data_IF_857726063785
#
_entry.id   IF_857726063785
#
_cell.length_a   1.000
_cell.length_b   1.000
_cell.length_c   1.000
_cell.angle_alpha   90.00
_cell.angle_beta   90.00
_cell.angle_gamma   90.00
#
_symmetry.space_group_name_H-M   'P 1'
#
loop_
_entity.id
_entity.type
_entity.pdbx_description
1 polymer ?
#
# COMPACT_ATOMS: atom_id res chain seq x y z
N UNK A 1 4.07 -41.98 46.58
CA UNK A 1 3.97 -41.37 45.35
C UNK A 1 3.25 -40.24 45.88
N UNK A 2 3.87 -38.98 45.13
CA UNK A 2 3.24 -37.95 44.28
C UNK A 2 4.19 -36.94 43.56
N UNK A 3 4.14 -36.78 41.93
CA UNK A 3 5.05 -36.09 41.38
C UNK A 3 4.62 -34.82 41.61
N UNK A 4 5.57 -33.88 41.60
CA UNK A 4 5.36 -32.38 40.99
C UNK A 4 5.89 -32.66 40.01
N UNK A 5 5.47 -31.93 39.05
CA UNK A 5 6.30 -31.27 37.67
C UNK A 5 6.71 -30.03 37.99
N UNK A 6 8.18 -30.12 37.61
CA UNK A 6 8.70 -28.82 37.94
C UNK A 6 8.18 -27.43 36.46
N UNK A 7 7.90 -26.99 36.75
CA UNK A 7 7.21 -26.08 35.66
C UNK A 7 8.65 -24.87 35.40
N UNK A 8 9.49 -25.29 33.84
CA UNK A 8 10.17 -25.08 33.65
C UNK A 8 9.71 -23.14 33.45
N UNK A 9 10.78 -21.88 34.05
CA UNK A 9 10.03 -20.87 33.63
C UNK A 9 10.45 -20.68 32.24
N UNK A 10 9.44 -20.33 31.45
CA UNK A 10 9.51 -19.81 30.00
C UNK A 10 11.03 -18.41 30.08
N UNK A 11 11.97 -19.12 29.24
CA UNK A 11 13.17 -18.84 29.29
C UNK A 11 12.91 -17.26 28.19
N UNK A 12 12.97 -16.47 28.41
CA UNK A 12 13.02 -14.91 27.87
C UNK A 12 14.47 -14.90 27.01
N UNK A 13 14.35 -15.81 25.73
CA UNK A 13 15.35 -15.46 24.78
C UNK A 13 15.59 -13.95 24.74
N UNK A 14 16.50 -13.72 24.80
CA UNK A 14 16.78 -12.02 24.33
C UNK A 14 17.48 -11.81 22.64
N UNK A 15 17.06 -10.75 22.29
CA UNK A 15 17.59 -10.40 20.97
C UNK A 15 19.03 -11.47 20.25
N UNK A 16 20.01 -11.14 21.27
CA UNK A 16 21.04 -11.43 21.31
C UNK A 16 21.66 -12.70 21.10
N UNK A 17 20.26 -13.38 21.29
CA UNK A 17 20.61 -15.13 21.90
C UNK A 17 20.53 -15.54 19.91
N UNK A 18 19.91 -15.31 19.30
CA UNK A 18 19.65 -15.53 17.66
C UNK A 18 20.74 -15.58 17.19
N UNK A 19 21.96 -14.06 17.39
CA UNK A 19 23.17 -13.96 16.30
C UNK A 19 24.28 -14.92 16.38
N UNK A 20 23.95 -16.06 17.41
CA UNK A 20 24.70 -17.11 17.03
C UNK A 20 24.07 -18.19 16.39
N UNK A 21 22.70 -18.19 15.83
CA UNK A 21 22.42 -19.57 15.24
C UNK A 21 21.73 -19.04 13.95
N UNK A 22 22.10 -18.45 13.38
CA UNK A 22 21.80 -17.77 11.73
C UNK A 22 23.00 -18.56 10.92
N UNK A 23 22.55 -20.00 10.83
CA UNK A 23 23.61 -20.74 9.39
C UNK A 23 22.58 -20.06 8.62
N UNK A 24 23.30 -20.23 7.21
CA UNK A 24 22.72 -19.78 5.85
C UNK A 24 21.23 -21.08 6.09
N UNK A 25 20.10 -20.64 5.46
CA UNK A 25 19.44 -20.72 4.61
C UNK A 25 17.81 -20.81 5.81
N UNK A 26 17.95 -20.56 6.79
CA UNK A 26 16.77 -20.48 7.88
C UNK A 26 16.36 -19.04 7.97
N UNK A 27 15.61 -18.48 7.22
CA UNK A 27 15.13 -16.96 7.58
C UNK A 27 14.68 -17.18 9.26
N UNK A 28 14.77 -15.43 9.54
CA UNK A 28 14.77 -15.35 10.92
C UNK A 28 13.14 -15.96 11.64
N UNK A 29 13.25 -16.84 12.37
CA UNK A 29 12.27 -17.42 13.14
C UNK A 29 11.16 -16.90 13.91
N UNK A 30 9.92 -17.15 13.53
CA UNK A 30 9.03 -16.22 14.38
C UNK A 30 8.82 -14.97 13.26
N UNK A 31 9.04 -14.75 12.36
CA UNK A 31 9.05 -13.91 10.68
C UNK A 31 7.52 -13.33 10.96
N UNK A 32 6.64 -14.46 11.01
CA UNK A 32 5.12 -14.06 11.00
C UNK A 32 4.31 -13.78 12.20
N UNK A 33 5.15 -13.51 13.27
CA UNK A 33 4.77 -12.76 14.56
C UNK A 33 5.58 -11.08 14.47
N UNK A 34 6.44 -11.11 13.57
CA UNK A 34 7.28 -9.51 13.46
C UNK A 34 6.16 -8.80 12.96
N UNK A 35 5.46 -9.73 12.15
CA UNK A 35 4.54 -8.84 11.04
C UNK A 35 3.63 -8.11 11.61
N UNK A 36 2.55 -9.05 12.67
CA UNK A 36 1.89 -8.31 13.50
C UNK A 36 2.26 -7.07 14.76
N UNK A 37 4.03 -7.33 15.01
CA UNK A 37 4.07 -6.12 16.49
C UNK A 37 4.72 -4.84 16.12
N UNK A 38 5.35 -5.22 14.74
CA UNK A 38 5.67 -3.93 13.90
C UNK A 38 4.97 -3.68 13.02
N UNK A 39 3.60 -2.88 13.26
CA UNK A 39 2.95 -2.45 12.73
C UNK A 39 3.46 -0.91 12.46
N UNK A 40 4.62 -0.67 12.08
CA UNK A 40 4.85 1.03 11.53
C UNK A 40 3.81 1.69 10.96
N UNK A 41 4.08 2.52 11.87
CA UNK A 41 2.98 3.60 11.24
C UNK A 41 3.72 4.51 10.65
N UNK A 42 3.84 5.17 8.89
CA UNK A 42 4.49 5.71 8.30
C UNK A 42 4.15 6.72 7.63
N UNK A 43 2.67 6.85 8.00
CA UNK A 43 1.75 7.90 7.38
C UNK A 43 1.37 9.27 8.71
N UNK A 44 1.40 10.65 7.68
CA UNK A 44 1.52 11.25 8.86
C UNK A 44 0.07 12.24 8.27
N UNK A 45 -0.45 12.05 7.51
CA UNK A 45 -1.71 12.41 6.75
C UNK A 45 -2.73 11.67 7.06
N UNK A 46 -3.88 11.52 7.10
CA UNK A 46 -4.83 10.70 7.27
C UNK A 46 -5.46 10.31 6.02
N UNK A 47 -6.35 9.46 6.30
CA UNK A 47 -6.84 9.43 4.24
C UNK A 47 -8.21 8.91 4.69
N UNK A 48 -8.94 9.57 3.82
CA UNK A 48 -10.49 9.16 3.89
C UNK A 48 -11.29 8.29 2.53
N UNK A 49 -12.07 7.84 2.95
CA UNK A 49 -13.05 7.50 1.65
C UNK A 49 -13.71 8.61 0.58
N UNK A 50 -13.97 8.36 -0.61
CA UNK A 50 -13.96 9.07 -1.43
C UNK A 50 -15.27 8.40 -2.30
N UNK A 51 -16.52 9.09 -2.32
CA UNK A 51 -17.17 8.63 -3.08
C UNK A 51 -17.42 8.76 -4.36
N UNK A 52 -17.72 7.94 -5.10
CA UNK A 52 -17.59 7.51 -6.59
C UNK A 52 -16.88 6.95 -7.30
N UNK A 53 -16.31 7.29 -8.46
CA UNK A 53 -14.84 6.20 -8.88
C UNK A 53 -14.38 7.56 -9.95
N UNK A 54 -13.41 6.86 -10.20
CA UNK A 54 -12.33 7.82 -11.02
C UNK A 54 -11.92 7.23 -12.09
N UNK A 55 -11.57 7.73 -13.38
CA UNK A 55 -11.01 7.66 -14.42
C UNK A 55 -9.94 7.99 -14.42
N UNK A 56 -8.93 6.78 -14.61
CA UNK A 56 -7.38 6.92 -14.89
C UNK A 56 -7.23 6.91 -16.33
N UNK A 57 -6.31 8.25 -17.32
CA UNK A 57 -6.23 8.33 -18.73
C UNK A 57 -4.70 8.49 -18.66
N UNK A 58 -3.93 7.32 -19.17
CA UNK A 58 -2.27 7.22 -19.34
C UNK A 58 -1.90 8.27 -20.06
N UNK A 59 -1.08 9.03 -19.98
CA UNK A 59 -0.45 9.93 -20.67
C UNK A 59 1.36 9.40 -21.42
N UNK A 60 2.04 10.36 -21.97
CA UNK A 60 2.83 9.85 -22.74
C UNK A 60 3.18 8.74 -23.34
N UNK A 61 4.33 8.25 -22.81
CA UNK A 61 4.64 6.25 -23.15
C UNK A 61 2.85 5.53 -22.51
N UNK A 62 2.66 6.30 -21.61
CA UNK A 62 1.22 5.45 -21.18
C UNK A 62 -0.19 5.67 -22.10
N UNK A 63 -0.04 6.21 -22.87
CA UNK A 63 -1.02 7.18 -23.83
C UNK A 63 -2.06 5.75 -24.49
N UNK A 64 -2.91 6.43 -24.32
CA UNK A 64 -4.40 4.84 -24.55
C UNK A 64 -4.72 4.05 -23.56
N UNK A 65 -4.00 4.00 -22.50
CA UNK A 65 -4.36 2.95 -21.27
C UNK A 65 -5.48 4.12 -20.68
N UNK A 66 -6.48 3.45 -20.39
CA UNK A 66 -7.89 3.87 -19.99
C UNK A 66 -8.47 2.71 -18.16
N UNK A 67 -7.98 3.10 -17.41
CA UNK A 67 -8.55 2.39 -16.28
C UNK A 67 -9.37 3.33 -15.39
N UNK A 68 -10.62 2.44 -14.89
CA UNK A 68 -11.40 3.18 -13.99
C UNK A 68 -10.77 2.68 -12.55
N UNK A 69 -11.41 3.25 -11.62
CA UNK A 69 -10.72 3.19 -9.79
C UNK A 69 -12.49 3.14 -9.21
N UNK A 70 -12.11 2.38 -8.17
CA UNK A 70 -13.52 2.23 -7.40
C UNK A 70 -12.75 2.32 -6.24
N UNK A 71 -13.90 2.14 -5.09
CA UNK A 71 -13.50 2.19 -3.76
C UNK A 71 -12.25 3.39 -3.25
N UNK A 72 -12.66 4.39 -3.42
CA UNK A 72 -11.52 5.60 -3.85
C UNK A 72 -10.99 5.92 -2.30
N UNK A 73 -10.01 6.29 -1.85
CA UNK A 73 -9.64 6.58 -0.86
C UNK A 73 -8.21 7.90 -1.20
N UNK A 74 -8.74 9.09 -0.69
CA UNK A 74 -8.08 10.21 -0.78
C UNK A 74 -6.95 10.14 0.17
N UNK A 75 -6.60 11.44 0.09
CA UNK A 75 -5.55 12.64 1.02
C UNK A 75 -5.24 13.58 0.16
N UNK A 76 -4.61 14.55 0.99
CA UNK A 76 -4.31 16.09 0.23
C UNK A 76 -3.76 15.88 -1.46
N UNK A 77 -2.67 14.91 -1.29
CA UNK A 77 -1.69 14.93 -2.27
C UNK A 77 -1.88 13.53 -3.78
N UNK A 78 -2.72 12.57 -2.89
CA UNK A 78 -2.87 11.24 -3.38
C UNK A 78 -4.31 10.86 -3.53
N UNK A 79 -4.40 10.03 -4.39
CA UNK A 79 -5.54 9.37 -4.95
C UNK A 79 -5.02 7.62 -4.67
N UNK A 80 -6.05 6.91 -4.11
CA UNK A 80 -5.81 5.36 -4.73
C UNK A 80 -7.67 4.57 -4.73
N UNK A 81 -7.69 3.85 -5.51
CA UNK A 81 -8.44 2.82 -6.16
C UNK A 81 -8.22 1.71 -6.40
N UNK A 82 -9.09 0.53 -6.78
CA UNK A 82 -9.29 -1.24 -7.10
C UNK A 82 -9.40 -0.67 -8.27
N UNK A 83 -8.57 -1.13 -9.46
CA UNK A 83 -9.11 -1.30 -10.82
C UNK A 83 -9.19 -3.09 -10.91
N UNK A 84 -9.28 -3.16 -12.49
CA UNK A 84 -9.41 -4.51 -13.12
C UNK A 84 -8.10 -4.70 -13.76
N UNK A 85 -7.75 -3.79 -14.53
CA UNK A 85 -6.30 -3.52 -15.08
C UNK A 85 -5.52 -3.07 -14.35
N UNK A 86 -3.87 -3.54 -14.47
CA UNK A 86 -2.85 -2.36 -14.09
C UNK A 86 -2.55 -1.17 -14.90
N UNK A 87 -2.09 -0.46 -14.00
CA UNK A 87 -1.29 0.88 -14.57
C UNK A 87 -0.09 0.56 -14.43
N UNK A 88 1.13 0.95 -14.92
CA UNK A 88 2.29 1.12 -14.26
C UNK A 88 3.14 1.63 -13.51
N UNK A 89 3.58 1.40 -12.76
CA UNK A 89 4.36 2.33 -11.39
C UNK A 89 4.97 3.36 -12.64
N UNK A 90 5.33 5.13 -12.10
CA UNK A 90 5.58 5.45 -12.46
C UNK A 90 5.03 6.38 -14.12
N UNK A 91 3.72 5.73 -14.50
CA UNK A 91 2.95 6.30 -15.64
C UNK A 91 2.08 7.61 -15.15
N UNK A 92 2.06 8.70 -16.12
CA UNK A 92 1.81 9.72 -15.94
C UNK A 92 -0.02 9.90 -16.51
N UNK A 93 -0.77 10.51 -15.51
CA UNK A 93 -2.15 9.86 -15.56
C UNK A 93 -2.72 11.42 -15.26
N UNK A 94 -4.13 11.54 -16.65
CA UNK A 94 -5.14 12.87 -16.01
C UNK A 94 -6.14 11.83 -15.16
N UNK A 95 -7.11 12.54 -14.48
CA UNK A 95 -7.61 12.23 -13.33
C UNK A 95 -9.06 12.37 -13.79
N UNK A 96 -10.12 12.08 -14.45
CA UNK A 96 -11.40 12.24 -13.93
C UNK A 96 -12.35 11.72 -13.05
N UNK A 97 -12.44 12.58 -12.59
CA UNK A 97 -14.02 11.76 -11.43
C UNK A 97 -15.72 11.92 -11.71
N UNK A 98 -16.34 11.15 -10.95
CA UNK A 98 -17.53 10.72 -11.57
C UNK A 98 -18.43 11.41 -10.89
N UNK A 99 -18.06 12.09 -10.00
CA UNK A 99 -18.83 13.74 -9.39
C UNK A 99 -18.33 14.81 -10.57
N UNK A 100 -19.50 15.48 -11.07
CA UNK A 100 -19.11 16.40 -11.75
C UNK A 100 -18.51 17.79 -11.25
N UNK A 101 -18.67 18.13 -10.05
CA UNK A 101 -18.31 19.00 -9.23
C UNK A 101 -16.87 18.75 -8.98
N UNK A 102 -16.52 17.99 -8.66
CA UNK A 102 -14.36 17.13 -8.37
C UNK A 102 -14.21 18.11 -9.55
N UNK A 103 -13.24 18.48 -9.43
CA UNK A 103 -12.00 19.48 -9.95
C UNK A 103 -10.76 18.36 -10.60
N UNK A 104 -10.93 17.71 -12.04
CA UNK A 104 -10.29 16.94 -12.67
C UNK A 104 -8.56 16.97 -12.41
N UNK A 105 -7.59 16.24 -12.17
CA UNK A 105 -6.45 16.38 -11.37
C UNK A 105 -5.62 15.63 -12.66
N UNK A 106 -4.55 15.76 -12.45
CA UNK A 106 -3.04 14.98 -12.65
C UNK A 106 -1.99 14.87 -11.79
N UNK A 107 -1.17 13.69 -12.25
CA UNK A 107 -0.41 12.92 -11.48
C UNK A 107 0.22 11.79 -11.99
N UNK A 108 1.11 11.18 -11.00
CA UNK A 108 1.87 9.68 -11.57
C UNK A 108 1.70 8.95 -10.56
N UNK A 109 1.31 7.57 -10.99
CA UNK A 109 0.91 6.55 -10.65
C UNK A 109 2.48 6.22 -9.72
N UNK A 110 2.15 5.72 -8.70
CA UNK A 110 3.47 5.75 -8.06
C UNK A 110 3.42 3.73 -6.94
N UNK A 111 2.18 3.64 -6.97
CA UNK A 111 2.12 2.33 -6.11
C UNK A 111 0.88 1.46 -7.38
N UNK A 112 1.15 0.14 -7.95
CA UNK A 112 0.30 -0.63 -8.82
C UNK A 112 0.97 -2.26 -8.05
N UNK A 113 -0.29 -2.69 -7.24
CA UNK A 113 -0.09 -3.74 -6.31
C UNK A 113 -1.31 -4.86 -6.80
N UNK A 114 -1.11 -6.04 -7.35
CA UNK A 114 -1.73 -6.89 -7.32
C UNK A 114 -2.61 -7.63 -5.60
N UNK A 115 -3.77 -7.24 -5.88
CA UNK A 115 -4.71 -7.76 -4.54
C UNK A 115 -5.21 -8.99 -4.85
N UNK A 116 -5.87 -10.16 -4.06
CA UNK A 116 -6.38 -10.98 -3.69
C UNK A 116 -7.27 -11.00 -5.10
N UNK A 117 -7.23 -12.06 -6.19
CA UNK A 117 -7.73 -12.21 -6.95
C UNK A 117 -7.30 -11.51 -8.24
N UNK A 118 -7.95 -10.89 -9.20
CA UNK A 118 -7.37 -10.33 -10.10
C UNK A 118 -7.66 -8.67 -10.63
N UNK A 119 -7.80 -7.92 -9.09
CA UNK A 119 -8.36 -6.78 -8.79
C UNK A 119 -6.62 -5.86 -8.31
N UNK A 120 -6.17 -5.10 -8.86
CA UNK A 120 -4.94 -4.13 -8.54
C UNK A 120 -5.39 -2.72 -7.80
N UNK A 121 -5.05 -3.06 -6.25
CA UNK A 121 -4.64 -1.24 -5.98
C UNK A 121 -3.69 -0.73 -6.79
N UNK A 122 -4.04 0.30 -7.14
CA UNK A 122 -3.68 1.72 -7.43
C UNK A 122 -3.13 2.75 -6.97
N UNK A 123 -2.00 3.51 -6.41
CA UNK A 123 -2.07 4.68 -6.12
C UNK A 123 -1.50 5.57 -6.55
N UNK A 124 -1.95 6.96 -7.01
CA UNK A 124 -1.65 8.23 -7.79
C UNK A 124 -1.45 9.30 -7.02
N UNK A 125 -0.14 9.99 -7.29
CA UNK A 125 -0.03 11.31 -6.23
C UNK A 125 -0.26 12.23 -7.38
N UNK A 126 -0.91 13.56 -7.00
CA UNK A 126 -1.01 14.36 -7.80
C UNK A 126 0.24 15.00 -7.98
N UNK A 127 0.54 15.63 -9.04
CA UNK A 127 1.25 16.50 -9.66
C UNK A 127 0.83 17.78 -8.50
N UNK A 128 2.03 18.49 -7.93
CA UNK A 128 1.58 19.88 -7.59
C UNK A 128 0.93 20.78 -8.56
N UNK A 129 0.04 21.32 -7.75
CA UNK A 129 -0.93 22.62 -9.14
C UNK A 129 0.69 23.59 -9.45
N UNK A 130 0.85 23.87 -10.61
CA UNK A 130 1.46 24.27 -11.21
C UNK A 130 0.32 25.91 -11.01
N UNK A 131 0.99 26.45 -10.03
CA UNK A 131 0.93 27.86 -9.76
C UNK A 131 1.26 28.35 -11.00
N UNK A 132 0.28 28.05 -12.31
CA UNK A 132 0.38 29.49 -13.08
C UNK A 132 0.00 30.97 -12.36
N UNK A 133 0.91 31.70 -12.53
CA UNK A 133 1.18 32.96 -12.35
C UNK A 133 0.41 33.70 -13.67
#
# INVERSE_FOLDING_TARGET
MSMATALRSPRTLRASDWRGRAHEGDGWPLRELLAQDFRVERRTTPRWPVAGSATLLGLGAGLGAVVELDGLVGAPWWLSGTAREKLAVGTKVSIGFSDPDARPASGTVVRAVRQDGDAWRIAVRFDEASSAA
#
